data_IF_172388708023
#
_entry.id   IF_172388708023
#
_cell.length_a   1.000
_cell.length_b   1.000
_cell.length_c   1.000
_cell.angle_alpha   90.00
_cell.angle_beta   90.00
_cell.angle_gamma   90.00
#
_symmetry.space_group_name_H-M   'P 1'
#
loop_
_entity.id
_entity.type
_entity.pdbx_description
1 polymer ?
#
# COMPACT_ATOMS: atom_id res chain seq x y z
N UNK A 1 21.70 15.50 9.58
CA UNK A 1 20.76 15.76 8.34
C UNK A 1 19.53 16.51 8.70
N UNK A 2 19.51 18.41 8.20
CA UNK A 2 18.53 19.03 8.47
C UNK A 2 17.26 18.33 7.30
N UNK A 3 16.24 17.49 7.88
CA UNK A 3 15.54 16.93 7.06
C UNK A 3 14.34 18.56 6.53
N UNK A 4 13.85 17.93 5.54
CA UNK A 4 12.51 19.13 4.87
C UNK A 4 12.05 19.48 5.73
N UNK A 5 11.65 20.96 5.91
CA UNK A 5 10.37 21.30 6.98
C UNK A 5 9.77 21.41 6.21
N UNK A 6 8.14 20.59 6.24
CA UNK A 6 7.24 20.83 5.09
C UNK A 6 5.47 20.71 6.34
N UNK A 7 5.19 21.73 5.97
CA UNK A 7 3.74 21.64 6.46
C UNK A 7 2.78 21.06 6.35
N UNK A 8 1.71 20.67 7.28
CA UNK A 8 0.66 19.39 6.03
C UNK A 8 -0.23 20.56 5.27
N UNK A 9 -0.98 19.79 4.36
CA UNK A 9 -1.59 20.32 2.86
C UNK A 9 -2.82 21.40 3.65
N UNK A 10 -3.16 20.91 4.58
CA UNK A 10 -4.19 21.84 5.30
C UNK A 10 -4.19 23.15 6.29
N UNK A 11 -2.14 23.46 6.26
CA UNK A 11 -1.98 24.74 6.48
C UNK A 11 -2.15 25.43 5.44
N UNK A 12 -3.36 26.49 5.53
CA UNK A 12 -3.54 27.19 4.73
C UNK A 12 -3.08 28.85 5.10
N UNK A 13 -4.26 29.86 5.08
CA UNK A 13 -3.67 30.90 5.14
C UNK A 13 -3.86 31.61 6.78
N UNK A 14 -3.28 31.94 7.56
CA UNK A 14 -3.03 32.30 9.04
C UNK A 14 -4.46 32.95 9.23
N UNK A 15 -4.89 33.70 8.54
CA UNK A 15 -6.12 34.70 9.22
C UNK A 15 -7.49 33.97 8.66
N UNK A 16 -7.23 32.68 7.51
CA UNK A 16 -8.36 31.96 7.14
C UNK A 16 -8.30 30.10 7.00
N UNK A 17 -8.34 29.91 8.24
CA UNK A 17 -8.00 28.32 8.06
C UNK A 17 -8.89 27.59 7.25
N UNK A 18 -8.61 26.68 6.31
CA UNK A 18 -9.46 25.80 5.58
C UNK A 18 -9.96 24.91 6.47
N UNK A 19 -11.69 24.74 5.65
CA UNK A 19 -12.58 23.76 6.27
C UNK A 19 -11.64 22.30 6.81
N UNK A 20 -11.08 21.95 6.02
CA UNK A 20 -10.06 20.55 5.71
C UNK A 20 -9.45 20.20 7.24
N UNK A 21 -9.14 21.34 7.82
CA UNK A 21 -8.48 21.04 8.97
C UNK A 21 -9.47 21.47 10.00
N UNK A 22 -10.47 21.60 10.45
CA UNK A 22 -11.47 21.67 11.80
C UNK A 22 -11.75 20.43 12.09
N UNK A 23 -11.51 20.50 13.39
CA UNK A 23 -11.25 20.00 14.70
C UNK A 23 -12.90 19.97 14.53
N UNK A 24 -13.15 18.10 15.01
CA UNK A 24 -14.91 17.81 14.71
C UNK A 24 -15.04 17.51 16.74
N UNK A 25 -15.75 17.80 17.07
CA UNK A 25 -15.97 17.35 18.73
C UNK A 25 -16.98 15.67 18.90
N UNK A 26 -16.11 15.26 19.73
CA UNK A 26 -16.76 13.78 19.71
C UNK A 26 -17.80 13.76 20.81
N UNK A 27 -18.99 12.72 20.13
CA UNK A 27 -20.01 12.89 20.92
C UNK A 27 -20.04 12.48 21.93
N UNK A 28 -20.39 13.10 23.15
CA UNK A 28 -20.80 12.60 24.39
C UNK A 28 -19.63 13.04 25.60
N UNK A 29 -18.46 13.49 24.60
CA UNK A 29 -17.40 14.11 25.56
C UNK A 29 -16.75 15.81 25.49
N UNK A 30 -16.35 16.11 26.17
CA UNK A 30 -15.73 17.70 25.95
C UNK A 30 -14.14 17.09 25.16
N UNK A 31 -14.09 15.98 24.24
CA UNK A 31 -12.82 15.96 23.47
C UNK A 31 -12.79 16.28 21.67
N UNK A 32 -12.22 17.16 21.36
CA UNK A 32 -11.88 17.52 19.52
C UNK A 32 -10.91 16.53 19.28
N UNK A 33 -11.41 16.22 17.96
CA UNK A 33 -10.66 15.55 17.30
C UNK A 33 -10.21 15.60 15.42
N UNK A 34 -9.14 15.34 15.50
CA UNK A 34 -8.74 15.84 13.98
C UNK A 34 -7.68 14.62 13.28
N UNK A 35 -8.51 13.76 12.64
CA UNK A 35 -7.78 12.40 12.81
C UNK A 35 -6.97 12.60 11.18
N UNK A 36 -5.55 12.36 10.70
CA UNK A 36 -5.35 12.57 9.77
C UNK A 36 -4.41 11.24 9.53
N UNK A 37 -3.49 10.88 8.18
CA UNK A 37 -2.57 10.19 7.79
C UNK A 37 -0.90 10.88 7.52
N UNK A 38 -0.03 10.45 7.87
CA UNK A 38 1.27 11.58 8.06
C UNK A 38 1.41 11.28 6.70
N UNK A 39 1.32 10.55 6.04
CA UNK A 39 1.91 10.33 4.44
C UNK A 39 0.97 11.20 3.41
N UNK A 40 -0.84 11.11 3.13
CA UNK A 40 -1.45 11.60 2.55
C UNK A 40 -1.22 13.44 3.29
N UNK A 41 -1.14 13.87 4.68
CA UNK A 41 -1.11 15.13 4.63
C UNK A 41 0.15 16.33 4.42
N UNK A 42 1.37 15.48 4.58
CA UNK A 42 2.38 15.78 4.65
C UNK A 42 3.06 15.52 2.92
N UNK A 43 2.25 14.72 2.13
CA UNK A 43 2.85 13.92 1.04
C UNK A 43 4.43 13.61 0.66
N UNK A 44 4.27 13.21 2.21
CA UNK A 44 6.34 12.68 1.93
C UNK A 44 5.83 10.64 2.08
N UNK A 45 7.00 9.85 1.96
CA UNK A 45 6.99 8.41 2.01
C UNK A 45 6.85 8.73 3.70
N UNK A 46 6.41 7.06 4.24
CA UNK A 46 6.70 7.00 5.35
C UNK A 46 8.20 6.99 6.20
N UNK A 47 9.33 6.57 5.16
CA UNK A 47 10.72 6.85 5.61
C UNK A 47 11.41 7.95 5.98
N UNK A 48 10.29 9.07 5.28
CA UNK A 48 10.48 10.54 5.74
C UNK A 48 9.86 11.15 6.37
N UNK A 49 9.19 10.37 7.65
CA UNK A 49 8.09 10.96 8.69
C UNK A 49 9.02 10.12 9.88
N UNK A 50 9.02 11.58 10.46
CA UNK A 50 9.84 11.38 12.09
C UNK A 50 9.05 11.96 12.73
N UNK A 51 8.80 13.44 12.90
CA UNK A 51 7.97 13.71 13.99
C UNK A 51 7.29 14.94 13.33
N UNK A 52 6.01 15.51 14.06
CA UNK A 52 5.21 16.62 13.78
C UNK A 52 5.23 17.47 14.51
N UNK A 53 4.63 18.69 14.17
CA UNK A 53 4.18 19.39 14.93
C UNK A 53 2.67 20.28 14.76
N UNK A 54 1.98 20.66 15.89
CA UNK A 54 0.46 21.55 15.26
C UNK A 54 0.62 22.70 16.90
N UNK A 55 -0.25 23.47 16.49
CA UNK A 55 -0.86 24.46 17.04
C UNK A 55 -2.68 24.53 16.50
N UNK A 56 -3.64 24.82 17.44
CA UNK A 56 -4.60 24.95 17.54
C UNK A 56 -5.67 26.35 17.30
N UNK A 57 -5.48 27.18 16.26
CA UNK A 57 -6.10 27.72 16.17
C UNK A 57 -7.73 28.22 15.72
N UNK A 58 -8.04 29.44 16.13
CA UNK A 58 -9.64 30.05 15.82
C UNK A 58 -9.43 30.00 14.31
N UNK A 59 -10.51 30.20 13.36
CA UNK A 59 -10.42 29.95 11.89
C UNK A 59 -10.13 31.23 11.11
N UNK A 60 -9.92 32.86 11.84
CA UNK A 60 -9.57 33.47 11.86
C UNK A 60 -7.96 34.12 12.37
N UNK A 61 -7.60 33.36 12.76
CA UNK A 61 -6.36 33.22 13.89
C UNK A 61 -6.22 34.35 14.98
N UNK A 62 -6.94 35.19 15.40
CA UNK A 62 -7.44 35.74 16.46
C UNK A 62 -7.13 34.81 17.69
N UNK A 63 -7.08 33.39 18.42
CA UNK A 63 -6.78 33.36 18.81
C UNK A 63 -5.70 31.49 18.38
N UNK A 64 -5.06 31.44 19.13
CA UNK A 64 -4.23 29.95 19.24
C UNK A 64 -3.85 29.17 20.41
N UNK A 65 -3.16 28.07 20.51
CA UNK A 65 -2.72 27.78 21.52
C UNK A 65 -0.86 27.81 21.12
N UNK A 66 -0.08 27.49 22.28
CA UNK A 66 1.25 27.34 22.31
C UNK A 66 1.42 25.67 21.22
N UNK A 67 2.84 26.01 20.07
CA UNK A 67 3.13 24.96 19.60
C UNK A 67 3.03 23.35 20.28
N UNK A 68 2.95 22.86 19.97
CA UNK A 68 2.60 21.70 20.23
C UNK A 68 3.82 20.35 19.41
N UNK A 69 5.37 20.17 19.90
CA UNK A 69 6.39 19.55 19.06
C UNK A 69 7.21 19.26 19.87
N UNK A 70 8.26 18.00 19.71
CA UNK A 70 7.82 16.90 18.72
C UNK A 70 6.38 15.80 19.26
N UNK A 71 5.92 15.69 17.96
CA UNK A 71 5.05 13.97 18.28
C UNK A 71 5.35 13.16 17.51
N UNK A 72 6.21 12.20 17.47
CA UNK A 72 6.66 10.77 16.68
C UNK A 72 5.55 10.35 15.80
N UNK A 73 6.07 10.13 14.87
CA UNK A 73 4.98 8.80 14.10
C UNK A 73 5.30 7.90 14.66
N UNK A 74 4.25 7.27 14.52
CA UNK A 74 4.74 5.69 14.85
C UNK A 74 5.31 5.13 13.71
N UNK A 75 6.72 4.54 14.01
CA UNK A 75 7.55 3.63 12.88
C UNK A 75 6.75 3.14 12.40
N UNK A 76 7.63 2.69 10.67
CA UNK A 76 6.71 1.89 9.76
C UNK A 76 6.92 0.09 10.85
N UNK A 77 5.90 0.17 11.23
CA UNK A 77 5.02 -1.20 11.30
C UNK A 77 4.86 -1.78 10.35
N UNK A 78 5.72 -3.40 9.96
CA UNK A 78 5.14 -4.46 9.05
C UNK A 78 3.91 -4.74 9.52
N UNK A 79 2.70 -4.23 8.85
CA UNK A 79 1.14 -4.46 9.03
C UNK A 79 1.21 -6.14 8.30
N UNK A 80 1.20 -7.41 8.68
CA UNK A 80 1.00 -8.74 7.80
C UNK A 80 -0.26 -8.21 7.07
N UNK A 81 -0.33 -9.23 5.86
CA UNK A 81 -1.94 -9.20 4.93
C UNK A 81 -1.33 -10.31 3.95
N UNK A 82 -2.89 -10.74 3.98
CA UNK A 82 -2.57 -12.06 3.40
C UNK A 82 -1.70 -11.81 1.85
N UNK A 83 -2.18 -10.53 1.21
CA UNK A 83 -0.87 -10.37 0.06
C UNK A 83 -0.67 -8.60 0.13
N UNK A 84 0.39 -8.73 0.46
CA UNK A 84 1.48 -7.63 0.00
C UNK A 84 2.34 -7.70 -0.85
N UNK A 85 2.66 -6.48 -1.14
CA UNK A 85 3.42 -5.58 -2.21
C UNK A 85 5.02 -4.98 -1.54
N UNK A 86 5.96 -5.20 -1.39
CA UNK A 86 6.96 -4.21 -1.03
C UNK A 86 7.87 -3.90 -2.82
N UNK A 87 8.51 -2.78 -2.85
CA UNK A 87 8.21 -1.34 -2.28
C UNK A 87 6.61 -1.09 -2.49
N UNK A 88 6.00 -0.25 -1.78
CA UNK A 88 4.55 0.09 -1.92
C UNK A 88 4.45 1.48 -2.59
N UNK A 89 5.76 2.00 -2.95
CA UNK A 89 5.69 2.82 -4.24
C UNK A 89 6.36 2.46 -5.20
N UNK A 90 6.44 2.57 -7.01
CA UNK A 90 7.09 1.81 -7.24
C UNK A 90 6.47 2.50 -8.93
N UNK A 91 7.83 2.27 -9.73
CA UNK A 91 7.50 2.71 -10.97
C UNK A 91 7.70 0.93 -11.52
N UNK A 92 7.21 0.92 -12.92
CA UNK A 92 7.17 0.04 -14.32
C UNK A 92 8.71 -0.34 -14.21
N UNK A 93 9.87 0.19 -13.86
CA UNK A 93 11.12 0.12 -13.95
C UNK A 93 11.88 -0.74 -12.34
N UNK A 94 10.90 -0.72 -11.25
CA UNK A 94 11.50 -0.89 -9.83
C UNK A 94 11.47 -1.74 -9.67
N UNK A 95 11.95 -2.94 -8.75
CA UNK A 95 11.54 -4.61 -8.82
C UNK A 95 10.84 -4.01 -7.38
N UNK A 96 9.78 -5.41 -7.85
CA UNK A 96 8.65 -5.33 -7.18
C UNK A 96 8.51 -6.73 -6.26
N UNK A 97 8.09 -7.06 -5.06
CA UNK A 97 8.19 -8.11 -4.75
C UNK A 97 6.53 -8.25 -4.37
N UNK A 98 5.86 -9.29 -4.55
CA UNK A 98 4.86 -9.44 -4.36
C UNK A 98 4.57 -10.66 -3.38
N UNK A 99 3.95 -10.85 -2.22
CA UNK A 99 3.55 -11.87 -0.88
C UNK A 99 2.31 -12.35 -0.73
N UNK A 100 2.65 -13.68 -0.35
CA UNK A 100 1.33 -14.88 -0.25
C UNK A 100 1.72 -15.12 1.29
N UNK A 101 0.93 -14.62 2.48
CA UNK A 101 0.71 -14.81 3.36
C UNK A 101 -0.59 -15.93 3.80
N UNK A 102 -0.28 -17.42 3.92
CA UNK A 102 -1.26 -18.26 3.69
C UNK A 102 -2.11 -18.19 5.48
N UNK A 103 -1.51 -17.77 6.24
CA UNK A 103 -2.12 -17.68 7.73
C UNK A 103 -2.94 -16.83 8.15
N UNK A 104 -3.13 -15.63 6.86
CA UNK A 104 -3.87 -14.30 6.57
C UNK A 104 -5.19 -15.17 6.16
N UNK A 105 -5.12 -16.16 5.58
CA UNK A 105 -5.99 -16.05 4.39
C UNK A 105 -7.42 -16.28 4.99
N UNK A 106 -8.43 -15.95 4.50
CA UNK A 106 -9.64 -16.02 4.85
C UNK A 106 -10.33 -17.63 3.93
N UNK A 107 -10.29 -17.61 3.10
CA UNK A 107 -10.72 -18.97 3.16
C UNK A 107 -9.67 -20.43 3.19
N UNK A 108 -10.63 -21.17 3.48
CA UNK A 108 -9.96 -22.68 3.89
C UNK A 108 -9.25 -23.07 2.93
N UNK A 109 -9.41 -22.80 1.60
CA UNK A 109 -8.61 -24.40 0.52
C UNK A 109 -7.13 -22.98 0.51
N UNK A 110 -7.32 -21.70 0.53
CA UNK A 110 -6.26 -20.53 0.38
C UNK A 110 -4.80 -21.37 1.23
N UNK A 111 -5.82 -21.13 2.74
CA UNK A 111 -4.99 -21.54 3.83
C UNK A 111 -4.02 -22.56 4.22
N UNK A 112 -4.73 -23.36 3.42
CA UNK A 112 -3.80 -24.87 2.93
C UNK A 112 -3.61 -25.25 1.66
N UNK A 113 -3.33 -24.21 1.28
CA UNK A 113 -3.11 -24.76 0.32
C UNK A 113 -1.47 -24.64 -0.01
N UNK A 114 -0.30 -25.53 -0.32
CA UNK A 114 0.86 -25.36 -0.79
C UNK A 114 1.07 -25.09 -2.35
N UNK A 115 1.81 -23.62 -2.16
CA UNK A 115 1.46 -22.46 -3.07
C UNK A 115 2.71 -22.87 -3.66
N UNK A 116 2.86 -22.73 -5.10
CA UNK A 116 3.76 -23.60 -5.44
C UNK A 116 4.27 -22.27 -7.04
N UNK A 117 3.14 -21.65 -7.60
CA UNK A 117 3.11 -20.84 -8.75
C UNK A 117 2.88 -19.49 -8.39
N UNK A 118 3.03 -18.45 -9.29
CA UNK A 118 2.31 -17.06 -9.70
C UNK A 118 2.02 -16.97 -10.97
N UNK A 119 0.57 -16.20 -10.93
CA UNK A 119 0.13 -15.49 -12.30
C UNK A 119 0.11 -13.89 -12.14
N UNK A 120 0.86 -13.79 -13.41
CA UNK A 120 0.88 -11.78 -13.33
C UNK A 120 0.40 -11.43 -14.91
N UNK A 121 -0.22 -10.54 -14.68
CA UNK A 121 -0.83 -10.10 -16.19
C UNK A 121 -0.79 -8.32 -15.96
N UNK A 122 0.22 -7.61 -17.21
CA UNK A 122 0.07 -6.63 -16.85
C UNK A 122 -1.11 -5.77 -17.95
N UNK A 123 -1.25 -3.99 -17.63
CA UNK A 123 -2.25 -3.36 -17.93
C UNK A 123 -2.11 -2.23 -18.14
N UNK A 124 -2.36 -1.09 -19.37
CA UNK A 124 -2.02 -0.08 -19.95
C UNK A 124 -3.10 1.05 -19.01
N UNK A 125 -2.87 2.23 -19.23
CA UNK A 125 -3.67 3.44 -19.01
C UNK A 125 -5.26 3.04 -18.83
N UNK A 126 -5.30 2.42 -20.38
CA UNK A 126 -6.82 2.37 -20.61
C UNK A 126 -7.32 0.75 -19.95
N UNK A 127 -6.75 0.27 -18.80
CA UNK A 127 -7.43 -1.33 -18.10
C UNK A 127 -7.19 -2.31 -19.59
N UNK A 128 -6.46 -2.20 -20.88
CA UNK A 128 -6.63 -3.37 -21.26
C UNK A 128 -4.60 -3.97 -21.17
N UNK A 129 -4.96 -5.27 -21.42
CA UNK A 129 -3.91 -6.05 -21.33
C UNK A 129 -2.80 -5.91 -22.37
N UNK A 130 -1.61 -5.72 -21.86
CA UNK A 130 -0.79 -4.80 -22.95
C UNK A 130 0.81 -5.94 -23.06
N UNK A 131 0.50 -7.39 -22.57
CA UNK A 131 1.86 -8.29 -22.97
C UNK A 131 0.98 -9.65 -22.40
N UNK A 132 1.76 -10.73 -22.97
CA UNK A 132 0.94 -11.72 -22.59
C UNK A 132 1.20 -12.40 -21.71
N UNK A 133 0.12 -12.53 -20.38
CA UNK A 133 -0.19 -12.91 -19.13
C UNK A 133 1.29 -14.19 -18.61
N UNK A 134 1.98 -14.02 -18.04
CA UNK A 134 3.22 -14.82 -17.03
C UNK A 134 2.47 -15.91 -16.21
N UNK A 135 2.11 -17.01 -16.80
CA UNK A 135 1.79 -17.99 -15.87
C UNK A 135 2.75 -19.19 -15.30
N UNK A 136 2.38 -19.77 -14.47
CA UNK A 136 3.53 -20.57 -13.31
C UNK A 136 4.43 -20.10 -12.84
N UNK A 137 4.68 -18.72 -12.54
CA UNK A 137 6.65 -18.38 -12.30
C UNK A 137 6.38 -19.19 -10.55
N UNK A 138 7.37 -20.01 -10.30
CA UNK A 138 7.49 -20.30 -9.53
C UNK A 138 8.18 -19.42 -8.22
N UNK A 139 7.42 -19.68 -7.03
CA UNK A 139 7.52 -18.81 -5.93
C UNK A 139 8.77 -19.52 -5.06
N UNK A 140 9.58 -18.55 -4.39
CA UNK A 140 10.14 -18.38 -3.23
C UNK A 140 9.16 -18.94 -2.12
N UNK A 141 9.41 -19.76 -0.75
CA UNK A 141 9.27 -19.97 0.16
C UNK A 141 10.37 -19.15 1.25
N UNK A 142 9.54 -17.86 1.90
CA UNK A 142 10.22 -17.04 2.72
C UNK A 142 10.56 -17.74 4.10
N UNK A 143 9.19 -17.72 4.33
CA UNK A 143 8.90 -18.55 5.94
C UNK A 143 7.87 -19.88 6.02
N UNK A 144 7.64 -20.16 6.87
CA UNK A 144 6.67 -21.00 7.15
C UNK A 144 5.20 -20.61 6.84
N UNK A 145 4.29 -20.59 5.86
CA UNK A 145 3.39 -20.56 5.17
C UNK A 145 3.59 -19.19 4.59
N UNK A 146 4.80 -18.55 4.05
CA UNK A 146 4.53 -17.46 3.42
C UNK A 146 5.43 -17.47 2.21
N UNK A 147 5.11 -16.93 1.10
CA UNK A 147 5.83 -17.12 -0.40
C UNK A 147 5.54 -15.87 -0.89
N UNK A 148 6.88 -15.59 -1.51
CA UNK A 148 7.09 -14.36 -2.94
C UNK A 148 7.72 -14.87 -3.76
N UNK A 149 7.47 -13.50 -5.28
CA UNK A 149 7.95 -13.64 -6.66
C UNK A 149 8.37 -12.01 -6.24
N UNK A 150 9.60 -11.84 -7.13
CA UNK A 150 10.14 -10.58 -6.98
C UNK A 150 9.98 -10.53 -8.37
N UNK A 151 9.96 -9.52 -9.69
CA UNK A 151 10.31 -8.80 -10.62
C UNK A 151 10.50 -7.72 -10.99
N UNK A 152 10.75 -7.22 -11.94
CA UNK A 152 10.45 -5.67 -12.55
C UNK A 152 9.84 -6.09 -14.03
N UNK A 153 8.82 -5.23 -14.21
CA UNK A 153 7.78 -5.74 -14.86
C UNK A 153 7.90 -5.35 -16.64
N UNK A 154 9.08 -4.37 -16.69
CA UNK A 154 9.78 -4.30 -18.05
C UNK A 154 11.01 -5.32 -18.04
N UNK A 155 11.27 -6.05 -17.39
CA UNK A 155 12.22 -7.40 -17.66
C UNK A 155 11.39 -8.78 -17.73
N UNK A 156 10.51 -8.77 -17.17
CA UNK A 156 9.34 -9.88 -17.36
C UNK A 156 8.17 -10.13 -18.49
N UNK A 157 8.06 -8.54 -18.83
CA UNK A 157 7.33 -8.32 -20.06
C UNK A 157 8.13 -7.56 -20.82
N UNK A 158 7.29 -7.49 -22.51
CA UNK A 158 8.05 -6.81 -23.20
C UNK A 158 6.79 -5.82 -23.46
N UNK A 159 6.95 -4.63 -22.96
CA UNK A 159 6.11 -3.68 -23.18
C UNK A 159 6.49 -2.96 -24.92
N UNK A 160 5.09 -2.74 -25.21
CA UNK A 160 5.09 -2.11 -26.98
C UNK A 160 5.70 -0.69 -26.71
N UNK A 161 6.19 -0.02 -27.86
CA UNK A 161 7.11 1.10 -27.64
C UNK A 161 5.54 2.00 -27.35
N UNK A 162 5.89 3.12 -26.94
CA UNK A 162 5.27 4.37 -26.66
C UNK A 162 3.46 3.52 -25.52
N UNK A 163 3.89 2.53 -25.05
CA UNK A 163 2.84 1.96 -23.89
C UNK A 163 3.48 2.18 -22.94
N UNK A 164 2.26 2.82 -21.45
CA UNK A 164 3.05 2.93 -20.07
C UNK A 164 2.35 1.99 -19.05
N UNK A 165 2.68 1.10 -18.21
CA UNK A 165 2.29 0.29 -17.70
C UNK A 165 1.62 0.66 -16.75
N UNK A 166 -0.07 1.10 -16.30
CA UNK A 166 -0.20 1.30 -15.07
C UNK A 166 -0.44 0.46 -13.85
N UNK A 167 -0.52 -0.65 -14.21
CA UNK A 167 -1.08 -1.12 -13.05
C UNK A 167 -0.52 -3.42 -13.23
N UNK A 168 -0.08 -3.81 -12.83
CA UNK A 168 -0.24 -5.73 -12.59
C UNK A 168 -1.71 -5.93 -11.78
N UNK A 169 -2.09 -7.49 -12.05
CA UNK A 169 -2.72 -8.30 -11.62
C UNK A 169 -2.04 -9.55 -11.48
N UNK A 170 -2.68 -9.82 -10.26
CA UNK A 170 -2.01 -11.51 -9.72
C UNK A 170 -2.57 -12.11 -9.10
N UNK A 171 -2.51 -13.37 -9.07
CA UNK A 171 -2.87 -14.63 -8.28
C UNK A 171 -1.96 -16.29 -8.18
N UNK A 172 -1.80 -16.30 -6.91
CA UNK A 172 -1.24 -17.70 -6.50
C UNK A 172 -2.16 -18.41 -6.67
N UNK A 173 -0.91 -19.87 -7.28
CA UNK A 173 -1.75 -21.26 -7.63
C UNK A 173 -0.90 -22.35 -6.70
N UNK A 174 -1.49 -23.18 -6.55
CA UNK A 174 -0.92 -24.70 -6.11
C UNK A 174 -1.61 -25.74 -5.75
N UNK A 175 -1.72 -26.24 -5.17
CA UNK A 175 -2.57 -27.47 -4.57
C UNK A 175 -2.95 -27.71 -2.80
N UNK A 176 -4.15 -28.27 -2.74
CA UNK A 176 -4.87 -28.21 -1.29
C UNK A 176 -5.48 -29.84 -1.16
N UNK A 177 -5.95 -29.83 -0.02
CA UNK A 177 -6.56 -31.40 0.25
C UNK A 177 -8.31 -30.90 0.65
N UNK A 178 -8.72 -31.78 -0.74
CA UNK A 178 -10.25 -31.14 -0.27
C UNK A 178 -10.90 -32.67 1.06
N UNK A 179 -11.97 -32.68 1.09
CA UNK A 179 -12.60 -33.25 2.31
C UNK A 179 -12.48 -34.79 2.56
N UNK A 180 -12.24 -35.12 1.34
CA UNK A 180 -11.97 -36.15 1.04
C UNK A 180 -10.30 -36.77 1.33
N UNK A 181 -9.75 -36.09 1.00
CA UNK A 181 -8.15 -36.11 1.05
C UNK A 181 -7.22 -36.07 0.19
N UNK A 182 -8.25 -35.83 -1.45
CA UNK A 182 -7.69 -35.94 -2.83
C UNK A 182 -6.90 -34.59 -2.93
N UNK A 183 -6.11 -34.37 -3.28
CA UNK A 183 -5.48 -33.09 -4.00
C UNK A 183 -6.24 -32.39 -5.48
N UNK A 184 -6.54 -31.30 -4.79
CA UNK A 184 -6.96 -30.60 -5.71
C UNK A 184 -6.30 -29.25 -6.29
N UNK A 185 -6.15 -28.73 -7.19
CA UNK A 185 -5.92 -27.12 -7.34
C UNK A 185 -6.48 -26.06 -6.89
N UNK A 186 -5.56 -25.49 -6.27
CA UNK A 186 -6.28 -23.79 -5.51
C UNK A 186 -5.76 -22.78 -6.00
N UNK A 187 -6.10 -21.71 -6.53
CA UNK A 187 -5.88 -20.46 -6.73
C UNK A 187 -6.78 -19.26 -6.08
N UNK A 188 -5.62 -18.92 -5.49
CA UNK A 188 -6.20 -17.19 -4.80
C UNK A 188 -6.88 -16.36 -5.32
N UNK A 189 -7.64 -15.77 -4.90
CA UNK A 189 -8.40 -13.95 -5.26
C UNK A 189 -7.22 -13.23 -6.02
N UNK A 190 -7.95 -12.56 -6.57
CA UNK A 190 -6.50 -12.02 -7.56
C UNK A 190 -6.36 -10.69 -6.34
N UNK A 191 -5.11 -10.45 -7.01
CA UNK A 191 -4.49 -8.48 -5.80
C UNK A 191 -4.42 -8.13 -7.70
N UNK A 192 -4.32 -6.94 -6.99
CA UNK A 192 -3.78 -5.99 -8.08
C UNK A 192 -2.60 -4.66 -7.55
N UNK A 193 -1.95 -4.20 -8.09
CA UNK A 193 -1.12 -3.07 -7.88
C UNK A 193 -0.96 -1.77 -8.90
N UNK A 194 -1.58 -0.32 -8.87
CA UNK A 194 -1.02 0.51 -9.65
C UNK A 194 0.52 1.27 -9.12
N UNK A 195 1.16 1.56 -10.51
CA UNK A 195 2.35 1.94 -10.44
C UNK A 195 1.95 3.70 -9.84
N UNK A 196 2.75 3.93 -9.47
CA UNK A 196 2.68 5.88 -8.56
C UNK A 196 3.45 6.71 -9.49
N UNK A 197 4.00 6.46 -9.99
CA UNK A 197 5.19 6.75 -11.02
C UNK A 197 4.39 7.68 -12.49
N UNK A 198 3.22 7.96 -12.26
CA UNK A 198 2.06 7.75 -13.13
C UNK A 198 0.94 8.63 -12.86
N UNK A 199 1.14 9.46 -11.80
CA UNK A 199 0.64 10.67 -11.24
C UNK A 199 1.60 11.58 -11.57
#
# INVERSE_FOLDING_TARGET
>A
PAYPKKDGKTNGQWGASDEKSKMTKLVGTDLWQFKFTGTVLYEASPAQLFDFGFLVKSKDGSKQTSDFKPFNFDPIVFVPSEKRIFPAKVSENDMVTVFFDQKLSTSTDQSRMTPITINITIYDMDDKVIATPKTNLALKKEADGTFSFSFISTKLFVVPAGVKVKKFVYNFSGTGKDITGSTIAVTSDEGSFEFLDLQ
#
